data_IF_378898259482
#
_entry.id   IF_378898259482
#
_cell.length_a   1.000
_cell.length_b   1.000
_cell.length_c   1.000
_cell.angle_alpha   90.00
_cell.angle_beta   90.00
_cell.angle_gamma   90.00
#
_symmetry.space_group_name_H-M   'P 1'
#
loop_
_entity.id
_entity.type
_entity.pdbx_description
1 polymer ?
#
# COMPACT_ATOMS: atom_id res chain seq x y z
N UNK A 1 -22.45 26.95 61.50
CA UNK A 1 -22.28 25.47 60.72
C UNK A 1 -23.16 25.20 59.80
N UNK A 2 -23.85 25.92 58.65
CA UNK A 2 -24.96 25.91 57.81
C UNK A 2 -24.88 26.15 56.39
N UNK A 3 -23.60 26.57 55.87
CA UNK A 3 -23.24 27.12 54.60
C UNK A 3 -22.50 26.65 53.83
N UNK A 4 -21.51 25.77 54.40
CA UNK A 4 -20.55 24.58 53.76
C UNK A 4 -21.39 23.25 52.72
N UNK A 5 -22.57 23.15 53.37
CA UNK A 5 -23.12 21.94 53.04
C UNK A 5 -23.77 21.97 51.47
N UNK A 6 -24.04 23.24 51.21
CA UNK A 6 -25.07 23.39 50.08
C UNK A 6 -24.04 23.40 48.64
N UNK A 7 -22.75 23.57 48.83
CA UNK A 7 -21.96 23.67 47.20
C UNK A 7 -21.88 22.69 46.93
N UNK A 8 -21.27 21.81 47.85
CA UNK A 8 -20.60 20.19 47.73
C UNK A 8 -21.91 19.45 46.87
N UNK A 9 -23.13 19.97 46.61
CA UNK A 9 -24.18 19.01 46.09
C UNK A 9 -24.58 19.49 44.69
N UNK A 10 -23.89 20.64 44.44
CA UNK A 10 -24.26 21.01 43.36
C UNK A 10 -23.01 20.93 42.42
N UNK A 11 -21.80 20.75 43.36
CA UNK A 11 -20.70 20.12 42.13
C UNK A 11 -20.68 19.02 41.64
N UNK A 12 -20.91 17.80 42.58
CA UNK A 12 -21.32 16.52 42.50
C UNK A 12 -21.85 16.12 41.31
N UNK A 13 -23.15 17.15 40.68
CA UNK A 13 -24.48 16.95 39.98
C UNK A 13 -23.97 17.32 39.15
N UNK A 14 -22.84 18.37 38.89
CA UNK A 14 -22.45 18.75 37.57
C UNK A 14 -20.96 17.77 36.59
N UNK A 15 -21.07 17.09 37.28
CA UNK A 15 -19.57 16.17 37.24
C UNK A 15 -19.81 14.37 36.79
N UNK A 16 -21.82 14.35 36.98
CA UNK A 16 -22.22 13.11 36.58
C UNK A 16 -22.85 13.37 35.33
N UNK A 17 -23.00 14.73 34.80
CA UNK A 17 -23.67 14.78 33.21
C UNK A 17 -22.25 14.99 32.50
N UNK A 18 -21.01 15.65 33.00
CA UNK A 18 -20.59 15.53 32.08
C UNK A 18 -19.46 14.32 31.61
N UNK A 19 -19.64 13.03 32.04
CA UNK A 19 -18.84 11.77 32.30
C UNK A 19 -19.49 10.94 31.62
N UNK A 20 -20.87 11.41 30.63
CA UNK A 20 -22.21 10.75 30.00
C UNK A 20 -22.20 10.89 28.55
N UNK A 21 -20.41 12.07 28.06
CA UNK A 21 -20.67 12.48 26.58
C UNK A 21 -19.75 12.02 26.07
N UNK A 22 -18.63 10.98 26.41
CA UNK A 22 -17.13 10.88 25.37
C UNK A 22 -16.74 9.27 25.14
N UNK A 23 -17.97 8.11 25.62
CA UNK A 23 -18.11 7.00 24.32
C UNK A 23 -18.35 7.31 23.21
N UNK A 24 -17.49 7.76 22.33
CA UNK A 24 -17.43 7.40 20.76
C UNK A 24 -17.37 6.00 20.69
N UNK A 25 -18.10 5.18 20.94
CA UNK A 25 -17.75 4.20 19.95
C UNK A 25 -17.32 4.37 18.77
N UNK A 26 -15.63 4.24 18.41
CA UNK A 26 -15.47 3.55 17.61
C UNK A 26 -15.78 2.33 16.59
N UNK A 27 -16.62 2.79 16.34
CA UNK A 27 -17.73 1.43 15.31
C UNK A 27 -16.68 1.45 14.24
N UNK A 28 -15.62 0.36 14.51
CA UNK A 28 -14.87 -0.23 13.61
C UNK A 28 -16.26 -1.39 13.30
N UNK A 29 -16.36 -0.81 12.02
CA UNK A 29 -17.35 -1.47 10.49
C UNK A 29 -16.40 -2.49 10.31
N UNK A 30 -16.51 -3.73 10.87
CA UNK A 30 -16.57 -4.96 10.61
C UNK A 30 -16.75 -5.28 9.09
N UNK A 31 -16.14 -4.34 8.08
CA UNK A 31 -16.43 -4.71 6.71
C UNK A 31 -16.98 -6.27 7.05
N UNK A 32 -17.90 -6.71 6.94
CA UNK A 32 -18.14 -7.90 6.04
C UNK A 32 -17.34 -8.89 5.09
N UNK A 33 -16.59 -9.16 5.36
CA UNK A 33 -15.56 -9.97 4.28
C UNK A 33 -15.98 -11.02 3.79
N UNK A 34 -16.93 -10.86 2.40
CA UNK A 34 -17.58 -11.30 1.67
C UNK A 34 -16.29 -12.96 1.44
N UNK A 35 -17.17 -13.93 1.67
CA UNK A 35 -16.43 -14.86 1.79
C UNK A 35 -15.91 -15.24 0.49
N UNK A 36 -14.76 -15.89 0.34
CA UNK A 36 -14.01 -15.77 -0.68
C UNK A 36 -13.25 -17.09 -0.90
N UNK A 37 -12.68 -17.99 -2.13
CA UNK A 37 -12.43 -18.52 -2.52
C UNK A 37 -10.59 -18.67 -3.41
N UNK A 38 -9.90 -19.14 -2.38
CA UNK A 38 -8.80 -19.03 -3.33
C UNK A 38 -8.34 -20.53 -4.03
N UNK A 39 -8.28 -20.59 -5.39
CA UNK A 39 -7.89 -21.99 -6.22
C UNK A 39 -6.33 -21.77 -6.78
N UNK A 40 -5.85 -22.60 -6.05
CA UNK A 40 -4.90 -23.25 -6.76
C UNK A 40 -4.43 -24.35 -7.59
N UNK A 41 -3.98 -24.24 -8.57
CA UNK A 41 -3.03 -24.92 -9.45
C UNK A 41 -1.75 -25.43 -9.55
N UNK A 42 -0.89 -26.76 -8.95
CA UNK A 42 0.41 -26.79 -8.94
C UNK A 42 0.95 -28.30 -9.44
N UNK A 43 2.10 -28.71 -9.92
CA UNK A 43 2.28 -29.55 -9.88
C UNK A 43 2.77 -30.83 -8.89
N UNK A 44 2.96 -29.87 -7.45
CA UNK A 44 2.97 -31.06 -6.05
C UNK A 44 2.11 -29.91 -5.22
N UNK A 45 1.95 -30.76 -3.83
CA UNK A 45 1.37 -30.32 -2.81
C UNK A 45 1.47 -30.94 -1.79
N UNK A 46 1.63 -30.46 -0.58
CA UNK A 46 2.00 -30.97 0.62
C UNK A 46 1.65 -30.34 2.05
N UNK A 47 0.03 -30.64 2.26
CA UNK A 47 -0.36 -30.17 3.29
C UNK A 47 -0.02 -30.91 4.62
N UNK A 48 0.19 -29.75 5.45
CA UNK A 48 -0.08 -29.90 6.83
C UNK A 48 -1.31 -29.25 7.93
N UNK A 49 -0.87 -28.61 8.96
CA UNK A 49 -1.91 -28.78 10.13
C UNK A 49 -2.17 -27.40 10.01
N UNK A 50 -1.32 -26.60 9.85
CA UNK A 50 -0.56 -24.62 9.65
C UNK A 50 -0.23 -24.31 8.55
N UNK A 51 0.34 -25.30 7.38
CA UNK A 51 0.95 -24.93 6.25
C UNK A 51 1.03 -25.59 4.94
N UNK A 52 0.62 -24.94 3.70
CA UNK A 52 0.06 -25.78 2.72
C UNK A 52 1.41 -25.28 2.20
N UNK A 53 2.53 -26.68 1.66
CA UNK A 53 3.70 -26.06 0.91
C UNK A 53 3.60 -26.18 -0.63
N UNK A 54 3.49 -25.72 -1.53
CA UNK A 54 3.27 -25.89 -3.36
C UNK A 54 4.20 -26.23 -3.50
N UNK A 55 4.97 -26.82 -5.08
CA UNK A 55 6.11 -26.46 -6.14
C UNK A 55 5.71 -26.97 -7.49
N UNK A 56 6.30 -26.51 -8.33
CA UNK A 56 6.35 -26.51 -9.77
C UNK A 56 5.82 -25.34 -10.37
N UNK A 57 4.85 -25.49 -11.62
CA UNK A 57 4.27 -24.69 -12.13
C UNK A 57 2.74 -24.11 -11.11
N UNK A 58 2.65 -23.24 -10.44
CA UNK A 58 1.81 -22.63 -9.47
C UNK A 58 1.27 -21.74 -10.01
N UNK A 59 -0.52 -21.55 -10.25
CA UNK A 59 -1.31 -20.98 -10.84
C UNK A 59 -2.24 -20.69 -9.31
N UNK A 60 -2.20 -19.38 -8.71
CA UNK A 60 -3.36 -18.92 -8.15
C UNK A 60 -4.50 -17.74 -8.67
N UNK A 61 -5.73 -18.58 -8.15
CA UNK A 61 -6.92 -17.31 -8.83
C UNK A 61 -7.68 -17.15 -7.25
N UNK A 62 -8.01 -15.81 -7.48
CA UNK A 62 -9.07 -15.23 -6.20
C UNK A 62 -9.96 -14.18 -7.13
N UNK A 63 -11.10 -14.20 -7.79
CA UNK A 63 -11.83 -13.97 -8.54
C UNK A 63 -12.21 -12.47 -7.66
N UNK A 64 -12.65 -12.82 -6.66
CA UNK A 64 -13.41 -12.05 -5.52
C UNK A 64 -12.43 -10.51 -4.96
N UNK A 65 -10.90 -10.78 -4.77
CA UNK A 65 -9.82 -10.21 -4.89
C UNK A 65 -9.42 -9.47 -6.10
N UNK A 66 -9.87 -10.11 -7.60
CA UNK A 66 -9.38 -9.97 -8.66
C UNK A 66 -7.93 -9.83 -8.59
N UNK A 67 -7.25 -10.64 -8.40
CA UNK A 67 -5.69 -11.09 -7.89
C UNK A 67 -4.98 -12.39 -8.41
N UNK A 68 -4.32 -12.62 -9.35
CA UNK A 68 -3.84 -13.44 -9.60
C UNK A 68 -1.98 -13.82 -9.40
N UNK A 69 -1.39 -15.30 -9.20
CA UNK A 69 0.01 -14.78 -8.85
C UNK A 69 0.10 -16.74 -9.76
N UNK A 70 1.63 -15.88 -9.95
CA UNK A 70 2.43 -17.20 -10.75
C UNK A 70 3.95 -17.43 -10.33
N UNK A 71 3.73 -18.94 -9.56
CA UNK A 71 5.30 -18.97 -9.29
C UNK A 71 5.79 -19.78 -9.47
N UNK A 72 7.02 -20.64 -8.63
CA UNK A 72 7.24 -21.90 -9.03
C UNK A 72 7.23 -22.78 -7.52
N UNK A 73 7.18 -21.86 -6.15
CA UNK A 73 7.38 -22.68 -4.94
C UNK A 73 6.57 -21.57 -3.63
N UNK A 74 5.68 -21.95 -3.43
CA UNK A 74 4.48 -21.24 -2.22
C UNK A 74 4.28 -21.97 -1.08
N UNK A 75 3.93 -20.97 -0.07
CA UNK A 75 3.89 -21.53 0.98
C UNK A 75 2.31 -20.94 1.92
N UNK A 76 1.54 -21.54 1.97
CA UNK A 76 0.09 -21.12 2.43
C UNK A 76 -0.23 -21.19 4.19
N UNK A 77 -0.09 -19.93 4.96
CA UNK A 77 -0.05 -20.34 6.15
C UNK A 77 -1.52 -19.87 7.00
N UNK A 78 -1.65 -20.69 8.16
CA UNK A 78 -2.77 -20.45 9.27
C UNK A 78 -1.99 -19.24 9.91
N UNK A 79 -3.47 -18.30 10.46
CA UNK A 79 -2.98 -17.49 11.31
C UNK A 79 -3.93 -17.46 12.17
N UNK A 80 -4.27 -17.76 13.14
CA UNK A 80 -5.72 -17.64 14.27
C UNK A 80 -6.07 -18.99 13.74
N UNK A 81 -6.14 -20.22 13.26
CA UNK A 81 -6.56 -20.91 12.90
C UNK A 81 -7.28 -20.57 11.49
N UNK A 82 -6.82 -19.95 10.63
CA UNK A 82 -6.98 -19.79 9.57
C UNK A 82 -6.29 -19.56 8.36
N UNK A 83 -6.57 -20.12 7.17
CA UNK A 83 -5.75 -19.65 6.01
C UNK A 83 -5.43 -18.27 6.29
N UNK A 84 -4.49 -17.46 5.93
CA UNK A 84 -4.29 -16.47 5.64
C UNK A 84 -3.26 -15.75 4.93
N UNK A 85 -1.76 -16.36 5.23
CA UNK A 85 -0.85 -15.81 4.06
C UNK A 85 -0.30 -16.37 3.18
N UNK A 86 -0.18 -16.04 1.87
CA UNK A 86 0.66 -16.66 0.86
C UNK A 86 1.90 -16.08 1.13
N UNK A 87 2.80 -16.96 0.99
CA UNK A 87 4.14 -16.78 0.83
C UNK A 87 4.85 -16.98 -0.06
N UNK A 88 5.64 -16.25 -1.05
CA UNK A 88 6.45 -16.65 -2.30
C UNK A 88 7.80 -16.16 -1.81
N UNK A 89 8.63 -17.36 -2.19
CA UNK A 89 10.36 -17.62 -1.69
C UNK A 89 10.82 -17.23 -3.03
N UNK A 90 10.02 -17.10 -4.19
CA UNK A 90 10.51 -17.33 -5.64
C UNK A 90 10.09 -16.11 -6.10
N UNK A 91 10.86 -16.40 -7.80
CA UNK A 91 9.92 -14.99 -8.32
C UNK A 91 8.66 -14.96 -8.41
N UNK A 92 7.95 -14.10 -8.06
CA UNK A 92 6.38 -13.78 -7.87
C UNK A 92 6.41 -12.88 -9.38
N UNK A 93 4.92 -13.33 -10.21
CA UNK A 93 4.03 -12.31 -11.11
C UNK A 93 3.18 -12.15 -10.50
N UNK A 94 3.11 -11.20 -9.77
CA UNK A 94 1.72 -10.70 -9.52
C UNK A 94 0.65 -10.14 -10.05
N UNK A 95 -0.60 -10.60 -10.38
CA UNK A 95 -1.32 -9.04 -11.23
C UNK A 95 -2.76 -9.06 -10.16
N UNK A 96 -3.26 -7.36 -10.31
CA UNK A 96 -4.38 -7.80 -9.14
C UNK A 96 -4.86 -6.52 -10.17
N UNK A 97 -6.11 -6.03 -9.42
CA UNK A 97 -6.96 -4.86 -10.43
C UNK A 97 -6.14 -3.62 -10.51
N UNK A 98 -6.25 -3.22 -11.57
CA UNK A 98 -5.00 -1.78 -12.54
C UNK A 98 -4.03 -2.00 -12.11
N UNK A 99 -3.31 -3.47 -12.21
CA UNK A 99 -1.71 -3.78 -12.25
C UNK A 99 -0.72 -4.80 -11.92
N UNK A 100 0.16 -4.64 -12.12
CA UNK A 100 0.63 -6.16 -12.34
C UNK A 100 2.42 -5.73 -11.62
N UNK A 101 2.55 -6.88 -11.11
CA UNK A 101 4.52 -7.05 -10.20
C UNK A 101 4.77 -8.10 -10.70
N UNK A 102 6.44 -7.98 -10.50
CA UNK A 102 7.07 -8.92 -10.36
C UNK A 102 7.74 -8.79 -8.95
N UNK A 103 8.39 -9.85 -8.79
CA UNK A 103 9.47 -9.66 -7.39
C UNK A 103 9.70 -10.75 -6.55
N UNK A 104 10.74 -10.73 -6.45
CA UNK A 104 12.05 -12.09 -5.93
C UNK A 104 11.27 -12.88 -4.68
N UNK A 105 10.52 -12.21 -3.95
CA UNK A 105 10.03 -12.56 -2.81
C UNK A 105 8.46 -11.68 -2.82
N UNK A 106 7.20 -12.22 -2.13
CA UNK A 106 6.31 -12.08 -2.26
C UNK A 106 5.64 -12.45 -0.62
N UNK A 107 4.81 -11.46 0.42
CA UNK A 107 3.98 -12.01 0.87
C UNK A 107 2.43 -11.47 0.63
N UNK A 108 1.58 -12.16 0.93
CA UNK A 108 0.35 -11.42 0.66
C UNK A 108 -0.87 -12.16 1.79
N UNK A 109 -1.39 -11.43 2.57
CA UNK A 109 -2.17 -11.27 3.44
C UNK A 109 -3.52 -11.59 2.87
N UNK A 110 -4.59 -12.92 2.63
CA UNK A 110 -5.73 -12.83 2.50
C UNK A 110 -6.75 -12.13 2.76
N UNK A 111 -6.66 -12.09 4.00
CA UNK A 111 -7.85 -10.93 5.12
C UNK A 111 -8.02 -9.68 4.76
N UNK A 112 -6.67 -9.16 4.48
CA UNK A 112 -6.50 -7.47 4.64
C UNK A 112 -6.01 -7.49 3.22
N UNK A 113 -6.12 -8.13 2.11
CA UNK A 113 -5.32 -7.68 0.79
C UNK A 113 -4.37 -7.02 0.89
N UNK A 114 -3.47 -6.92 1.64
CA UNK A 114 -2.40 -6.15 2.20
C UNK A 114 -0.95 -6.94 1.72
N UNK A 115 -0.03 -6.91 1.80
CA UNK A 115 1.60 -7.42 1.77
C UNK A 115 2.40 -6.54 1.30
N UNK A 116 3.64 -7.52 1.08
CA UNK A 116 5.00 -7.00 0.87
C UNK A 116 5.71 -7.86 -0.27
N UNK A 117 6.47 -7.31 -0.80
CA UNK A 117 7.51 -7.36 -2.10
C UNK A 117 9.19 -7.12 -1.71
N UNK A 118 9.55 -8.11 -2.05
CA UNK A 118 11.04 -7.88 -2.03
C UNK A 118 11.25 -7.38 -3.76
N UNK A 119 12.81 -6.45 -4.11
CA UNK A 119 12.97 -6.18 -5.19
C UNK A 119 12.08 -6.07 -6.76
N UNK A 120 11.24 -5.23 -5.93
CA UNK A 120 10.00 -5.40 -6.75
C UNK A 120 9.95 -3.92 -8.10
N UNK A 121 9.08 -4.80 -9.22
CA UNK A 121 8.97 -4.11 -10.36
C UNK A 121 7.77 -4.16 -10.31
N UNK A 122 6.91 -2.74 -10.17
CA UNK A 122 5.47 -2.41 -10.34
C UNK A 122 5.12 -2.20 -11.12
N UNK A 123 3.73 -2.06 -11.74
CA UNK A 123 3.06 -0.94 -12.91
C UNK A 123 1.76 -1.19 -12.41
N UNK A 124 1.22 0.16 -12.01
CA UNK A 124 0.00 0.61 -11.50
C UNK A 124 -0.67 1.10 -12.76
N UNK A 125 -2.20 1.07 -13.31
CA UNK A 125 -2.98 1.89 -13.85
C UNK A 125 -3.44 3.12 -13.12
N UNK A 126 -2.85 4.21 -12.83
CA UNK A 126 -3.49 5.11 -12.11
C UNK A 126 -5.03 5.86 -12.66
N UNK A 127 -5.78 5.42 -11.91
CA UNK A 127 -7.38 5.84 -11.94
C UNK A 127 -7.79 7.81 -11.88
N UNK A 128 -6.93 8.30 -11.88
CA UNK A 128 -7.12 9.86 -12.11
C UNK A 128 -6.70 10.28 -13.44
N UNK A 129 -5.27 9.78 -13.38
CA UNK A 129 -5.00 9.93 -15.27
C UNK A 129 -4.76 9.09 -16.15
N UNK A 130 -5.32 7.91 -15.52
CA UNK A 130 -5.52 6.83 -16.83
C UNK A 130 -4.02 6.33 -17.39
N UNK A 131 -3.24 6.93 -16.69
CA UNK A 131 -1.82 6.57 -17.26
C UNK A 131 -1.01 5.32 -16.16
N UNK A 132 0.02 4.65 -17.02
CA UNK A 132 1.01 3.75 -16.16
C UNK A 132 1.81 4.60 -15.35
N UNK A 133 2.19 4.03 -13.97
CA UNK A 133 2.96 4.45 -13.31
C UNK A 133 4.25 3.19 -12.99
N UNK A 134 5.62 3.05 -13.33
CA UNK A 134 5.76 2.04 -13.07
C UNK A 134 6.84 2.69 -12.01
N UNK A 135 7.31 1.55 -11.00
CA UNK A 135 7.94 1.62 -9.71
C UNK A 135 8.93 0.69 -9.76
N UNK A 136 10.09 0.63 -9.37
CA UNK A 136 11.26 -0.14 -8.85
C UNK A 136 11.86 -0.13 -7.76
N UNK A 137 11.40 -0.57 -6.60
CA UNK A 137 11.71 -0.72 -5.35
C UNK A 137 12.58 -1.81 -4.48
N UNK A 138 13.83 -2.01 -4.22
CA UNK A 138 13.76 -2.82 -2.67
C UNK A 138 12.86 -3.40 -2.05
N UNK A 139 11.82 -2.56 -1.54
CA UNK A 139 11.21 -3.23 -0.42
C UNK A 139 9.85 -2.32 -1.00
N UNK A 140 8.95 -3.15 -1.23
CA UNK A 140 7.44 -2.44 -1.76
C UNK A 140 6.44 -3.16 -1.15
N UNK A 141 5.45 -2.34 -0.44
CA UNK A 141 4.31 -2.88 0.90
C UNK A 141 3.39 -2.08 -0.08
N UNK A 142 2.19 -2.92 0.15
CA UNK A 142 0.77 -2.57 -0.90
C UNK A 142 -0.84 -3.10 -0.02
N UNK A 143 -1.44 -2.19 -0.41
CA UNK A 143 -2.66 -2.71 0.34
C UNK A 143 -3.81 -2.35 -0.78
N UNK A 144 -4.73 -3.41 -1.56
CA UNK A 144 -5.09 -3.34 -2.42
C UNK A 144 -6.83 -3.14 -2.21
N UNK A 145 -7.04 -2.80 -0.71
CA UNK A 145 -8.18 -2.39 -0.01
C UNK A 145 -8.54 -0.60 -0.19
N UNK A 146 -7.14 -0.44 0.46
CA UNK A 146 -7.28 1.13 0.14
C UNK A 146 -6.80 1.40 -1.44
N UNK A 147 -5.89 1.04 -2.04
CA UNK A 147 -5.04 1.06 -3.30
C UNK A 147 -3.82 2.29 -2.41
N UNK A 148 -3.18 1.60 -1.56
CA UNK A 148 -2.09 2.10 -1.47
C UNK A 148 -0.74 1.32 -1.38
N UNK A 149 0.11 2.12 -2.22
CA UNK A 149 1.84 1.63 -2.08
C UNK A 149 2.64 2.29 -1.50
N UNK A 150 3.57 1.78 -0.93
CA UNK A 150 4.72 2.79 -0.45
C UNK A 150 6.17 1.74 -0.67
N UNK A 151 7.51 2.17 -0.22
CA UNK A 151 8.89 1.65 -0.26
C UNK A 151 9.87 2.26 -0.72
N UNK A 152 10.58 1.36 -0.25
CA UNK A 152 12.28 2.26 0.00
C UNK A 152 12.83 0.79 -1.28
N UNK A 153 14.41 2.19 -1.71
CA UNK A 153 15.02 1.17 -2.17
C UNK A 153 17.03 2.15 -2.22
N UNK A 154 17.66 1.28 -2.02
CA UNK A 154 19.13 1.42 -1.48
C UNK A 154 19.73 2.06 -2.52
N UNK A 155 19.93 3.48 -2.62
CA UNK A 155 20.31 4.70 -4.24
C UNK A 155 19.24 5.49 -4.79
N UNK A 156 17.78 5.01 -4.16
CA UNK A 156 16.71 5.58 -4.38
C UNK A 156 15.70 4.48 -5.50
N UNK A 157 14.20 5.03 -4.84
CA UNK A 157 13.36 4.33 -5.78
C UNK A 157 13.01 5.17 -7.10
N UNK A 158 12.94 4.40 -7.85
CA UNK A 158 12.70 4.47 -9.44
C UNK A 158 11.74 4.51 -9.76
N UNK A 159 11.02 5.63 -10.30
CA UNK A 159 9.49 5.92 -10.51
C UNK A 159 9.52 6.60 -12.07
N UNK A 160 8.28 6.05 -12.71
CA UNK A 160 8.34 6.57 -14.03
C UNK A 160 6.65 6.45 -14.64
N UNK A 161 6.25 7.97 -14.36
CA UNK A 161 4.56 8.07 -15.39
C UNK A 161 4.90 9.41 -16.23
N UNK A 162 4.71 8.37 -17.53
CA UNK A 162 4.50 9.08 -18.90
C UNK A 162 6.57 9.37 -19.31
N UNK A 163 5.86 11.02 -19.67
CA UNK A 163 7.44 11.55 -19.32
C UNK A 163 8.33 12.08 -18.14
N UNK A 164 8.08 11.62 -17.20
CA UNK A 164 8.36 12.05 -15.73
C UNK A 164 9.01 11.06 -15.36
N UNK A 165 9.92 11.64 -14.97
CA UNK A 165 11.10 9.79 -13.96
C UNK A 165 11.40 10.74 -13.08
N UNK A 166 11.14 10.03 -11.60
CA UNK A 166 12.03 9.97 -10.37
C UNK A 166 12.50 9.19 -9.52
N UNK A 167 13.57 9.93 -8.84
CA UNK A 167 14.18 8.95 -7.56
C UNK A 167 14.11 9.88 -6.17
N UNK A 168 13.81 8.53 -5.74
CA UNK A 168 13.57 9.04 -3.77
C UNK A 168 14.44 7.97 -3.16
N UNK A 169 14.47 8.36 -1.67
CA UNK A 169 14.57 7.38 -0.75
C UNK A 169 13.67 6.31 -0.45
N UNK A 170 12.28 7.05 -0.75
CA UNK A 170 10.71 6.21 -0.19
C UNK A 170 9.83 7.29 -0.88
N UNK A 171 8.99 6.62 -1.09
CA UNK A 171 7.78 6.65 -1.85
C UNK A 171 6.37 6.42 -1.14
N UNK A 172 5.59 7.16 -1.37
CA UNK A 172 4.11 6.99 -0.72
C UNK A 172 3.34 7.08 -1.72
N UNK A 173 2.01 6.27 -2.33
CA UNK A 173 1.35 6.28 -3.78
C UNK A 173 0.14 6.02 -2.85
N UNK A 174 -0.88 7.16 -3.27
CA UNK A 174 -2.45 6.74 -2.64
C UNK A 174 -3.15 7.00 -4.48
N UNK A 175 -3.61 6.01 -4.31
CA UNK A 175 -4.26 6.17 -5.93
C UNK A 175 -5.60 6.33 -5.92
N UNK A 176 -6.18 6.62 -4.82
CA UNK A 176 -7.64 7.05 -4.75
C UNK A 176 -7.76 8.77 -4.80
N UNK A 177 -6.46 9.03 -4.45
CA UNK A 177 -6.04 10.43 -3.82
C UNK A 177 -5.33 11.03 -5.27
N UNK A 178 -5.03 10.11 -6.23
CA UNK A 178 -3.79 10.32 -7.23
C UNK A 178 -2.59 11.37 -6.58
N UNK A 179 -2.06 11.08 -5.21
CA UNK A 179 -1.01 11.80 -4.33
C UNK A 179 -0.11 10.54 -4.40
N UNK A 180 1.08 10.99 -5.20
CA UNK A 180 2.65 10.32 -5.24
C UNK A 180 3.59 10.97 -4.69
N UNK A 181 3.78 10.97 -3.23
CA UNK A 181 4.90 11.39 -2.25
C UNK A 181 5.99 11.04 -2.46
N UNK A 182 7.13 11.64 -2.92
CA UNK A 182 8.42 11.54 -3.04
C UNK A 182 9.33 12.16 -1.70
N UNK A 183 9.95 11.09 -0.88
CA UNK A 183 10.70 11.66 0.17
C UNK A 183 12.41 11.34 0.35
N UNK A 184 13.76 12.36 0.84
CA UNK A 184 14.37 12.00 0.64
C UNK A 184 15.36 11.79 -0.72
N UNK A 185 16.64 12.76 -0.75
CA UNK A 185 16.92 12.68 -1.91
C UNK A 185 16.23 13.02 -3.09
N UNK A 186 15.13 13.62 -3.45
CA UNK A 186 14.06 13.59 -4.70
C UNK A 186 14.78 14.27 -5.88
N UNK A 187 15.09 13.60 -6.99
CA UNK A 187 15.41 14.09 -8.24
C UNK A 187 14.39 13.66 -9.16
N UNK A 188 13.55 14.68 -9.72
CA UNK A 188 12.64 14.88 -11.12
C UNK A 188 13.22 15.18 -12.07
N UNK A 189 13.00 14.35 -13.48
CA UNK A 189 13.00 14.90 -14.59
C UNK A 189 11.77 14.83 -15.59
N UNK A 190 11.09 16.17 -15.98
CA UNK A 190 10.33 16.41 -16.61
C UNK A 190 10.64 16.90 -18.12
N UNK A 191 10.55 15.81 -18.88
CA UNK A 191 11.23 15.83 -20.08
C UNK A 191 10.44 16.75 -21.37
N UNK A 192 8.64 16.76 -21.14
CA UNK A 192 7.89 17.49 -21.69
C UNK A 192 8.17 19.07 -21.30
N UNK A 193 8.15 19.31 -20.36
CA UNK A 193 8.60 20.67 -19.51
C UNK A 193 9.90 21.20 -19.76
N UNK A 194 10.86 20.19 -20.41
CA UNK A 194 12.37 20.86 -20.29
C UNK A 194 12.62 21.16 -18.65
N UNK A 195 12.03 20.40 -17.67
CA UNK A 195 12.39 20.90 -16.15
C UNK A 195 13.01 19.22 -15.56
N UNK A 196 14.22 20.10 -14.93
CA UNK A 196 14.66 18.97 -13.58
C UNK A 196 14.83 19.87 -12.47
N UNK A 197 14.27 18.80 -11.44
CA UNK A 197 14.49 19.34 -9.96
C UNK A 197 15.29 18.73 -9.20
N UNK A 198 15.65 19.30 -8.16
CA UNK A 198 15.89 18.40 -7.01
C UNK A 198 15.62 18.88 -5.82
N UNK A 199 15.01 17.97 -5.10
CA UNK A 199 14.12 18.96 -3.55
C UNK A 199 14.30 17.76 -2.33
N UNK A 200 14.01 18.13 -1.01
CA UNK A 200 13.98 17.56 0.13
C UNK A 200 12.68 16.73 -0.08
N UNK A 201 12.03 17.09 -0.30
CA UNK A 201 10.47 16.27 -0.69
C UNK A 201 9.79 16.69 -1.86
N UNK A 202 8.61 15.74 -2.38
CA UNK A 202 7.66 16.65 -3.57
C UNK A 202 6.35 15.69 -3.60
N UNK A 203 5.53 16.19 -3.57
CA UNK A 203 4.14 15.62 -4.34
C UNK A 203 3.97 16.10 -5.65
N UNK A 204 3.59 15.08 -6.12
CA UNK A 204 3.27 15.11 -7.69
C UNK A 204 1.54 14.33 -7.82
N UNK A 205 0.88 15.39 -8.05
CA UNK A 205 -0.60 15.24 -8.23
C UNK A 205 -1.05 14.63 -9.65
N UNK A 206 -1.56 13.06 -9.70
CA UNK A 206 -1.31 12.66 -11.05
C UNK A 206 -2.19 13.00 -12.17
N UNK A 207 -3.51 13.39 -11.78
CA UNK A 207 -4.50 14.20 -12.12
C UNK A 207 -4.23 14.90 -13.16
N UNK A 208 -3.35 15.80 -12.79
CA UNK A 208 -2.97 17.32 -13.82
C UNK A 208 -1.35 17.27 -13.90
N UNK A 209 -0.77 16.44 -13.56
CA UNK A 209 0.91 16.59 -13.66
C UNK A 209 1.18 17.82 -12.72
N UNK A 210 0.80 18.15 -11.36
CA UNK A 210 1.31 19.21 -10.98
C UNK A 210 1.78 18.95 -9.51
N UNK A 211 3.39 19.40 -9.29
CA UNK A 211 4.19 19.54 -8.10
C UNK A 211 3.80 20.73 -7.41
N UNK A 212 4.50 19.78 -5.87
CA UNK A 212 4.70 20.48 -4.78
C UNK A 212 5.84 20.16 -4.44
N UNK A 213 6.99 21.22 -4.34
CA UNK A 213 7.77 20.66 -3.45
C UNK A 213 8.57 21.58 -2.50
N UNK A 214 9.46 20.70 -1.49
CA UNK A 214 10.38 21.85 -0.57
C UNK A 214 11.83 21.85 -0.79
N UNK A 215 12.92 22.64 0.05
CA UNK A 215 13.87 22.93 -0.68
C UNK A 215 14.55 22.49 -1.86
N UNK A 216 13.98 23.29 -2.70
CA UNK A 216 14.25 23.08 -4.16
C UNK A 216 15.48 23.94 -4.93
N UNK A 217 15.94 22.89 -5.86
CA UNK A 217 17.03 23.61 -6.50
C UNK A 217 15.57 23.21 -8.51
N UNK A 218 15.93 24.02 -9.16
CA UNK A 218 15.16 23.92 -10.66
C UNK A 218 16.36 24.45 -11.56
N UNK A 219 16.32 23.49 -12.58
CA UNK A 219 16.80 23.83 -13.75
C UNK A 219 15.85 24.05 -14.93
N UNK A 220 15.47 24.79 -15.85
CA UNK A 220 14.65 24.63 -16.93
C UNK A 220 15.45 25.09 -18.11
N UNK A 221 15.00 24.15 -19.03
CA UNK A 221 15.35 24.50 -20.89
C UNK A 221 14.30 25.50 -20.86
N UNK A 222 14.89 26.57 -21.41
CA UNK A 222 13.98 27.66 -22.08
C UNK A 222 14.22 27.99 -24.08
N UNK A 223 13.61 27.34 -25.10
CA UNK A 223 13.77 27.70 -26.23
C UNK A 223 13.24 28.95 -26.88
#
# INVERSE_FOLDING_TARGET
MKRILRLFTIIFIAVVLVAMLTSQTTTTTKTQTKSKTVRISADYVEPKSDVIYYKGKIFVNIDEDKVSLKTSEMYVRKVSDKWRTVEVTTKAEFSFDGGNATADKMIYDLDNRTGSMTNANVTVIDTKSNEKITIIADTLNFDLGNDKYSGTKKGGVNITKGKITAVADRFEYDKKKGELILVGAVVINDEEKGMKMTASDATVYTEKNEMKANNVNIELKVE
#
